data_IF_791912154912
#
_entry.id   IF_791912154912
#
_cell.length_a   1.000
_cell.length_b   1.000
_cell.length_c   1.000
_cell.angle_alpha   90.00
_cell.angle_beta   90.00
_cell.angle_gamma   90.00
#
_symmetry.space_group_name_H-M   'P 1'
#
loop_
_entity.id
_entity.type
_entity.pdbx_description
1 polymer ?
#
# COMPACT_ATOMS: atom_id res chain seq x y z
N UNK A 1 30.26 -48.22 37.95
CA UNK A 1 31.12 -47.72 36.73
C UNK A 1 30.37 -46.10 36.79
N UNK A 2 30.52 -45.20 37.39
CA UNK A 2 29.84 -44.00 37.44
C UNK A 2 30.66 -43.32 36.21
N UNK A 3 30.35 -43.23 35.23
CA UNK A 3 30.97 -41.84 33.96
C UNK A 3 30.53 -40.70 33.99
N UNK A 4 31.49 -39.87 34.33
CA UNK A 4 30.97 -38.20 34.60
C UNK A 4 31.04 -37.47 33.67
N UNK A 5 29.80 -37.49 33.00
CA UNK A 5 29.83 -36.58 31.94
C UNK A 5 30.53 -35.08 32.02
N UNK A 6 31.72 -35.26 31.62
CA UNK A 6 32.40 -33.56 31.25
C UNK A 6 31.64 -32.74 30.68
N UNK A 7 31.59 -31.51 31.49
CA UNK A 7 30.77 -30.55 30.87
C UNK A 7 31.54 -29.85 30.12
N UNK A 8 31.64 -29.75 28.73
CA UNK A 8 31.71 -28.69 27.95
C UNK A 8 31.27 -26.69 27.74
N UNK A 9 32.52 -26.65 28.22
CA UNK A 9 32.08 -24.79 28.27
C UNK A 9 32.75 -24.08 27.42
N UNK A 10 31.64 -23.43 26.70
CA UNK A 10 31.99 -22.74 25.99
C UNK A 10 32.83 -21.73 25.79
N UNK A 11 33.74 -21.86 24.55
CA UNK A 11 35.26 -20.57 24.67
C UNK A 11 34.47 -19.26 24.59
N UNK A 12 35.26 -18.19 24.89
CA UNK A 12 35.11 -16.53 24.62
C UNK A 12 35.31 -16.33 22.81
N UNK A 13 36.11 -17.17 22.03
CA UNK A 13 36.25 -17.04 21.20
C UNK A 13 34.97 -17.42 20.10
N UNK A 14 34.19 -18.21 20.62
CA UNK A 14 32.96 -19.39 20.07
C UNK A 14 32.23 -18.19 20.11
N UNK A 15 31.96 -17.14 21.41
CA UNK A 15 30.72 -16.86 21.63
C UNK A 15 31.35 -15.24 20.58
N UNK A 16 32.33 -15.10 20.59
CA UNK A 16 32.86 -13.42 19.39
C UNK A 16 32.52 -14.08 18.05
N UNK A 17 32.94 -14.63 17.91
CA UNK A 17 32.49 -15.25 16.37
C UNK A 17 30.86 -15.01 16.17
N UNK A 18 30.08 -15.77 17.04
CA UNK A 18 28.73 -16.06 16.93
C UNK A 18 28.20 -14.57 16.95
N UNK A 19 28.41 -13.26 17.94
CA UNK A 19 27.96 -11.76 18.24
C UNK A 19 28.27 -11.43 16.39
N UNK A 20 29.74 -11.55 16.24
CA UNK A 20 30.03 -10.65 14.84
C UNK A 20 29.27 -12.03 13.64
N UNK A 21 28.91 -12.80 13.55
CA UNK A 21 28.19 -13.08 12.34
C UNK A 21 26.56 -12.72 12.40
N UNK A 22 26.22 -12.76 13.74
CA UNK A 22 24.95 -12.37 14.13
C UNK A 22 24.77 -10.88 13.39
N UNK A 23 26.01 -9.68 13.88
CA UNK A 23 25.96 -8.24 13.45
C UNK A 23 26.15 -7.94 12.58
N UNK A 24 26.53 -8.97 11.60
CA UNK A 24 26.46 -8.53 9.76
C UNK A 24 25.27 -9.29 9.39
N UNK A 25 24.64 -10.39 9.95
CA UNK A 25 23.89 -10.55 9.19
C UNK A 25 22.45 -9.49 9.51
N UNK A 26 22.06 -9.36 10.53
CA UNK A 26 21.43 -7.79 11.10
C UNK A 26 21.02 -6.57 9.82
N UNK A 27 22.27 -6.31 9.80
CA UNK A 27 22.80 -4.93 9.04
C UNK A 27 21.78 -5.14 7.86
N UNK A 28 22.51 -5.99 7.21
CA UNK A 28 21.77 -6.77 5.93
C UNK A 28 20.31 -6.64 5.74
N UNK A 29 19.27 -7.39 6.85
CA UNK A 29 18.36 -7.54 7.11
C UNK A 29 17.32 -6.05 6.96
N UNK A 30 18.07 -5.06 7.98
CA UNK A 30 17.47 -4.17 8.12
C UNK A 30 17.48 -3.00 7.26
N UNK A 31 18.25 -2.98 6.10
CA UNK A 31 18.62 -1.95 5.02
C UNK A 31 17.14 -2.97 3.83
N UNK A 32 17.27 -3.82 3.70
CA UNK A 32 15.76 -4.55 3.03
C UNK A 32 14.75 -4.24 3.68
N UNK A 33 14.36 -4.44 4.59
CA UNK A 33 12.81 -4.54 5.73
C UNK A 33 12.29 -2.97 5.01
N UNK A 34 12.76 -1.96 4.69
CA UNK A 34 12.22 -0.54 4.12
C UNK A 34 11.55 -0.69 3.04
N UNK A 35 12.19 -1.15 2.03
CA UNK A 35 11.82 -1.87 0.89
C UNK A 35 11.23 -2.48 0.56
N UNK A 36 10.77 -3.51 1.54
CA UNK A 36 10.25 -4.92 1.34
C UNK A 36 8.18 -3.53 1.94
N UNK A 37 9.03 -3.08 3.32
CA UNK A 37 7.55 -2.36 3.72
C UNK A 37 7.12 -1.08 2.80
N UNK A 38 7.58 -0.50 1.87
CA UNK A 38 7.11 0.31 0.60
C UNK A 38 6.73 -0.04 -0.14
N UNK A 39 6.87 -1.50 -0.36
CA UNK A 39 6.14 -2.19 -1.62
C UNK A 39 5.51 -3.18 -1.05
N UNK A 40 5.22 -3.53 -0.12
CA UNK A 40 3.59 -4.22 0.60
C UNK A 40 3.03 -3.03 0.54
N UNK A 41 2.93 -1.72 1.46
CA UNK A 41 1.88 -0.63 1.33
C UNK A 41 1.32 -0.47 -0.58
N UNK A 42 2.35 -0.41 -1.29
CA UNK A 42 2.11 0.00 -2.72
C UNK A 42 1.44 -1.14 -3.25
N UNK A 43 1.16 -2.80 -2.78
CA UNK A 43 0.58 -3.23 -3.38
C UNK A 43 -0.82 -2.78 -2.63
N UNK A 44 -0.77 -2.47 -1.20
CA UNK A 44 -2.12 -2.34 -0.69
C UNK A 44 -2.99 -1.74 -1.35
N UNK A 45 -2.89 0.03 -1.73
CA UNK A 45 -2.71 1.04 -2.20
C UNK A 45 -3.51 0.45 -3.58
N UNK A 46 -2.90 -0.53 -4.05
CA UNK A 46 -3.42 -1.17 -5.56
C UNK A 46 -4.79 -1.74 -5.55
N UNK A 47 -3.93 -2.52 -4.34
CA UNK A 47 -5.84 -3.42 -4.20
C UNK A 47 -6.81 -2.67 -3.86
N UNK A 48 -7.05 -1.60 -3.00
CA UNK A 48 -7.91 -0.26 -2.47
C UNK A 48 -8.44 0.15 -3.28
N UNK A 49 -7.83 0.49 -4.53
CA UNK A 49 -8.17 1.47 -5.98
C UNK A 49 -9.20 0.72 -6.62
N UNK A 50 -8.58 -0.46 -6.69
CA UNK A 50 -9.20 -1.61 -7.30
C UNK A 50 -10.44 -1.96 -6.27
N UNK A 51 -10.39 -2.03 -5.28
CA UNK A 51 -11.71 -2.77 -5.12
C UNK A 51 -12.90 -1.37 -4.70
N UNK A 52 -12.50 -0.04 -5.10
CA UNK A 52 -13.21 1.30 -4.98
C UNK A 52 -13.85 1.04 -6.55
N UNK A 53 -13.06 0.96 -7.40
CA UNK A 53 -13.42 0.75 -8.79
C UNK A 53 -14.53 -0.39 -9.25
N UNK A 54 -14.45 -1.46 -8.12
CA UNK A 54 -15.27 -2.02 -8.27
C UNK A 54 -16.94 -1.89 -7.99
N UNK A 55 -16.55 -0.94 -6.67
CA UNK A 55 -17.92 0.03 -5.92
C UNK A 55 -18.80 0.67 -6.79
N UNK A 56 -17.47 1.19 -7.52
CA UNK A 56 -17.44 2.48 -8.53
C UNK A 56 -19.15 1.78 -9.47
N UNK A 57 -18.11 0.61 -10.18
CA UNK A 57 -18.91 0.00 -11.70
C UNK A 57 -20.27 -0.67 -10.77
N UNK A 58 -20.53 -1.19 -9.78
CA UNK A 58 -22.01 -1.37 -8.75
C UNK A 58 -22.91 -0.08 -8.92
N UNK A 59 -22.23 1.07 -8.05
CA UNK A 59 -23.15 2.13 -8.47
C UNK A 59 -23.33 2.65 -9.75
N UNK A 60 -22.70 2.77 -10.57
CA UNK A 60 -22.97 3.20 -12.33
C UNK A 60 -24.17 2.03 -12.74
N UNK A 61 -24.42 0.81 -12.46
CA UNK A 61 -24.97 -0.41 -12.77
C UNK A 61 -26.35 0.02 -12.41
N UNK A 62 -26.60 0.58 -11.16
CA UNK A 62 -27.83 1.17 -10.71
C UNK A 62 -28.30 2.38 -10.70
N UNK A 63 -27.55 3.44 -10.90
CA UNK A 63 -27.87 4.71 -11.18
C UNK A 63 -27.67 5.24 -13.28
N UNK A 64 -26.72 4.46 -13.87
CA UNK A 64 -26.15 4.99 -15.14
C UNK A 64 -25.56 5.99 -14.92
N UNK A 65 -25.12 6.55 -13.76
CA UNK A 65 -23.42 7.38 -13.74
C UNK A 65 -22.88 7.07 -12.96
N UNK A 66 -21.48 7.40 -13.03
CA UNK A 66 -20.81 7.48 -11.31
C UNK A 66 -21.04 8.67 -10.68
N UNK A 67 -20.45 8.78 -9.47
CA UNK A 67 -20.82 9.60 -8.55
C UNK A 67 -19.70 11.16 -8.62
N UNK A 68 -20.68 12.04 -8.38
CA UNK A 68 -19.90 13.33 -8.46
C UNK A 68 -18.53 13.51 -7.46
N UNK A 69 -18.70 12.64 -6.15
CA UNK A 69 -17.45 12.91 -5.26
C UNK A 69 -17.55 10.86 -4.77
N UNK A 70 -16.38 10.90 -3.99
CA UNK A 70 -16.01 10.01 -3.53
C UNK A 70 -15.27 10.42 -2.08
N UNK A 71 -16.14 10.22 -0.44
CA UNK A 71 -15.20 10.18 0.72
C UNK A 71 -14.39 9.27 0.93
N UNK A 72 -13.22 9.08 1.00
CA UNK A 72 -12.13 8.25 1.59
C UNK A 72 -12.22 8.39 3.30
N UNK A 73 -12.69 6.76 3.53
CA UNK A 73 -12.39 7.05 4.98
C UNK A 73 -13.98 6.89 5.59
N UNK A 74 -14.86 6.63 4.91
CA UNK A 74 -15.99 6.69 5.04
C UNK A 74 -16.94 5.31 4.32
N UNK A 75 -18.33 5.03 4.99
CA UNK A 75 -18.86 4.33 3.86
C UNK A 75 -19.73 4.70 3.32
N UNK A 76 -19.81 4.78 1.80
CA UNK A 76 -20.29 5.30 0.50
C UNK A 76 -21.58 4.76 0.02
N UNK A 77 -22.78 5.32 0.46
CA UNK A 77 -24.19 4.99 0.43
C UNK A 77 -25.36 5.43 -0.95
N UNK A 78 -25.78 5.50 -1.09
CA UNK A 78 -27.28 6.37 -1.96
C UNK A 78 -28.11 6.81 -1.05
N UNK A 79 -28.01 6.60 0.07
CA UNK A 79 -29.01 6.56 1.19
C UNK A 79 -30.01 5.45 1.40
N UNK A 80 -29.74 4.54 0.32
CA UNK A 80 -31.47 3.30 0.47
C UNK A 80 -29.58 2.33 -0.22
N UNK A 81 -28.82 2.26 -0.80
CA UNK A 81 -28.01 1.03 -1.03
C UNK A 81 -26.31 1.36 -0.21
N UNK A 82 -25.88 0.64 -0.02
CA UNK A 82 -24.72 0.88 0.76
C UNK A 82 -23.36 0.24 -0.43
N UNK A 83 -22.84 0.67 -1.18
CA UNK A 83 -22.39 0.13 -2.20
C UNK A 83 -20.48 -0.38 -2.05
N UNK A 84 -20.35 0.57 -0.95
CA UNK A 84 -18.63 0.39 0.27
C UNK A 84 -19.14 0.90 1.41
N UNK A 85 -18.73 -0.55 2.31
CA UNK A 85 -19.17 -0.09 4.14
C UNK A 85 -18.44 0.77 4.41
N UNK A 86 -16.87 0.93 4.04
CA UNK A 86 -15.79 1.72 4.42
C UNK A 86 -15.24 1.86 2.91
N UNK A 87 -14.85 3.28 2.03
CA UNK A 87 -14.19 3.60 1.15
C UNK A 87 -12.53 3.50 1.96
N UNK A 88 -11.86 2.38 1.46
CA UNK A 88 -9.94 2.34 2.18
C UNK A 88 -9.95 3.91 1.42
N UNK A 89 -9.20 4.23 3.20
CA UNK A 89 -7.93 5.26 2.97
C UNK A 89 -6.92 5.29 3.45
N UNK A 90 -5.63 5.94 2.54
CA UNK A 90 -4.42 5.39 3.34
C UNK A 90 -4.04 5.78 4.56
N UNK A 91 -3.78 5.44 5.24
CA UNK A 91 -3.69 5.17 6.82
C UNK A 91 -1.68 6.10 7.12
N UNK A 92 -1.03 6.65 6.02
CA UNK A 92 0.06 6.99 6.75
C UNK A 92 0.52 8.20 5.75
N UNK A 93 -0.39 9.51 5.50
CA UNK A 93 -0.37 10.63 5.59
C UNK A 93 -1.16 11.57 5.40
N UNK A 94 -1.76 12.71 5.73
CA UNK A 94 -2.54 13.49 5.47
C UNK A 94 -2.10 13.93 3.77
N UNK A 95 -0.72 13.95 3.29
CA UNK A 95 -0.75 14.10 1.97
C UNK A 95 -0.24 12.34 0.83
N UNK A 96 -1.09 11.99 1.36
CA UNK A 96 -0.71 10.40 0.32
C UNK A 96 -2.20 10.03 0.33
N UNK A 97 -2.83 10.72 -0.14
CA UNK A 97 -4.90 10.56 -0.41
C UNK A 97 -5.07 9.55 -1.33
N UNK A 98 -5.61 8.95 -1.62
CA UNK A 98 -6.39 8.59 -2.54
C UNK A 98 -7.13 9.31 -3.27
N UNK A 99 -7.45 9.46 -4.73
CA UNK A 99 -8.18 11.11 -5.28
C UNK A 99 -8.87 10.25 -6.18
N UNK A 100 -10.31 10.09 -6.73
CA UNK A 100 -11.19 10.25 -7.17
C UNK A 100 -11.36 11.45 -8.42
N UNK A 101 -11.58 11.62 -9.54
CA UNK A 101 -11.75 12.44 -10.60
C UNK A 101 -12.70 11.95 -11.50
N UNK A 102 -14.01 12.60 -11.42
CA UNK A 102 -15.10 11.64 -12.55
C UNK A 102 -14.72 12.86 -13.83
N UNK A 103 -15.37 12.25 -14.85
CA UNK A 103 -15.37 12.89 -16.42
C UNK A 103 -16.38 14.30 -16.17
N UNK A 104 -16.31 14.92 -16.61
CA UNK A 104 -17.63 15.92 -16.84
C UNK A 104 -18.80 14.96 -16.92
N UNK A 105 -18.83 14.20 -18.43
CA UNK A 105 -20.10 13.56 -18.24
C UNK A 105 -20.75 12.83 -17.09
N UNK A 106 -19.98 11.98 -15.99
CA UNK A 106 -20.07 11.09 -14.90
C UNK A 106 -20.39 10.02 -15.76
N UNK A 107 -20.09 9.77 -17.19
CA UNK A 107 -19.52 8.28 -17.56
C UNK A 107 -18.59 7.56 -17.37
N UNK A 108 -17.25 8.38 -17.06
CA UNK A 108 -15.93 7.45 -16.73
C UNK A 108 -15.52 8.55 -15.52
N UNK A 109 -14.39 7.50 -14.89
CA UNK A 109 -13.97 7.89 -13.99
C UNK A 109 -12.23 7.29 -13.72
N UNK A 110 -11.26 8.36 -13.00
CA UNK A 110 -9.69 8.15 -13.32
C UNK A 110 -9.60 8.11 -11.59
N UNK A 111 -9.34 7.01 -10.96
CA UNK A 111 -8.84 7.28 -9.38
C UNK A 111 -7.15 7.13 -9.28
N UNK A 112 -6.33 7.32 -8.20
CA UNK A 112 -5.45 7.70 -8.52
C UNK A 112 -4.82 7.65 -6.87
N UNK A 113 -3.31 6.82 -6.38
CA UNK A 113 -2.83 6.98 -5.33
C UNK A 113 -1.38 7.27 -5.79
N UNK A 114 -0.84 7.68 -5.07
CA UNK A 114 0.71 7.72 -5.10
C UNK A 114 1.39 6.70 -4.85
N UNK A 115 2.42 6.27 -5.44
CA UNK A 115 3.64 5.06 -5.07
C UNK A 115 4.47 5.46 -4.66
N UNK A 116 4.94 4.81 -3.40
CA UNK A 116 6.47 5.13 -2.71
C UNK A 116 7.40 4.61 -3.45
N UNK A 117 7.49 3.34 -4.57
CA UNK A 117 8.80 2.76 -5.07
C UNK A 117 8.57 3.31 -6.60
N UNK A 118 8.90 3.97 -6.97
CA UNK A 118 9.35 4.57 -8.34
C UNK A 118 9.68 3.59 -9.13
N UNK A 119 10.02 2.86 -8.75
CA UNK A 119 10.24 1.45 -9.80
C UNK A 119 9.28 0.79 -9.73
N UNK A 120 7.91 0.63 -9.99
CA UNK A 120 7.00 0.19 -9.71
C UNK A 120 6.79 -0.03 -11.24
N UNK A 121 6.52 -0.95 -11.65
CA UNK A 121 6.33 -1.44 -13.11
C UNK A 121 4.71 -0.95 -13.53
N UNK A 122 3.57 -1.18 -12.57
CA UNK A 122 2.26 -0.63 -12.82
C UNK A 122 2.43 0.85 -12.47
N UNK A 123 3.06 1.43 -11.91
CA UNK A 123 3.15 3.26 -11.94
C UNK A 123 3.74 4.13 -12.87
N UNK A 124 2.75 4.94 -13.22
CA UNK A 124 2.98 6.01 -14.22
C UNK A 124 3.65 7.44 -13.30
N UNK A 125 4.09 8.17 -14.08
CA UNK A 125 4.46 9.47 -14.13
C UNK A 125 2.48 10.47 -13.67
N UNK A 126 2.95 11.10 -12.99
CA UNK A 126 1.56 11.32 -12.14
C UNK A 126 1.20 12.58 -13.31
N UNK A 127 -0.01 12.04 -13.93
CA UNK A 127 -0.41 12.51 -14.58
C UNK A 127 -1.74 14.06 -14.48
N UNK A 128 -1.24 14.33 -13.11
CA UNK A 128 -2.86 14.95 -12.80
C UNK A 128 -1.53 16.48 -11.71
N UNK A 129 -1.33 17.48 -12.32
CA UNK A 129 -0.55 18.08 -11.53
C UNK A 129 -1.25 19.16 -10.27
N UNK A 130 -2.74 19.32 -10.16
CA UNK A 130 -3.21 19.15 -8.61
C UNK A 130 -2.94 18.43 -7.99
N UNK A 131 -2.66 17.09 -8.53
CA UNK A 131 -2.45 15.58 -7.48
C UNK A 131 -1.16 15.78 -6.67
N UNK A 132 -0.72 16.39 -5.92
CA UNK A 132 0.57 16.36 -5.06
C UNK A 132 1.05 14.95 -4.42
N UNK A 133 1.76 14.49 -5.23
CA UNK A 133 2.78 13.10 -4.95
C UNK A 133 3.83 13.35 -4.64
N UNK A 134 4.75 13.06 -3.71
CA UNK A 134 5.64 13.25 -3.43
C UNK A 134 6.73 12.78 -4.11
N UNK A 135 6.35 11.16 -4.91
CA UNK A 135 7.10 10.34 -5.09
C UNK A 135 6.91 10.71 -7.28
N UNK A 136 6.34 11.78 -7.51
CA UNK A 136 5.41 12.11 -8.87
C UNK A 136 5.38 10.67 -9.52
N UNK A 137 4.73 9.86 -8.83
CA UNK A 137 4.72 8.37 -9.33
C UNK A 137 3.59 8.16 -8.74
N UNK A 138 2.66 7.03 -9.82
CA UNK A 138 1.15 6.83 -9.29
C UNK A 138 0.70 5.81 -9.92
N UNK A 139 -0.52 4.99 -9.11
CA UNK A 139 -1.37 3.95 -9.74
C UNK A 139 -2.31 4.86 -10.38
N UNK A 140 -2.64 4.62 -11.45
CA UNK A 140 -3.76 4.72 -12.03
C UNK A 140 -5.54 3.48 -11.84
N UNK A 141 -6.04 3.85 -11.86
CA UNK A 141 -7.54 3.08 -12.55
C UNK A 141 -7.87 4.17 -13.06
N UNK A 142 -8.56 3.84 -14.44
CA UNK A 142 -9.09 4.53 -15.03
C UNK A 142 -10.00 3.49 -16.02
N UNK A 143 -11.50 4.09 -16.00
CA UNK A 143 -12.55 3.22 -16.37
C UNK A 143 -13.74 4.11 -17.38
#
# INVERSE_FOLDING_TARGET
MSARIAKLGFTLIELLVVISIIGILATLIAANLNSARSRARDAQRKSDLRNVATALRLYYNDKSVYPNAVSFGLPWTDGSTVYMSQVPQDSLSPDQVYRYYPDAGYDTFTLLACLENRSDKQGIANPNPQFTCPTAWVFQVAQ
#
